data_IF_524046892272
#
_entry.id   IF_524046892272
#
_cell.length_a   1.000
_cell.length_b   1.000
_cell.length_c   1.000
_cell.angle_alpha   90.00
_cell.angle_beta   90.00
_cell.angle_gamma   90.00
#
_symmetry.space_group_name_H-M   'P 1'
#
loop_
_entity.id
_entity.type
_entity.pdbx_description
1 polymer ?
#
# COMPACT_ATOMS: atom_id res chain seq x y z
N UNK A 1 26.73 24.91 -19.91
CA UNK A 1 28.17 25.06 -20.50
C UNK A 1 28.88 24.09 -20.98
N UNK A 2 29.26 24.19 -22.75
CA UNK A 2 29.54 23.29 -23.62
C UNK A 2 30.49 21.97 -22.93
N UNK A 3 31.36 22.62 -21.98
CA UNK A 3 32.43 21.79 -21.29
C UNK A 3 31.66 20.33 -20.71
N UNK A 4 30.40 20.60 -19.71
CA UNK A 4 29.80 19.63 -19.03
C UNK A 4 28.98 18.57 -20.10
N UNK A 5 28.77 18.79 -21.21
CA UNK A 5 28.39 18.18 -22.23
C UNK A 5 28.74 16.41 -22.14
N UNK A 6 30.35 16.24 -22.37
CA UNK A 6 30.80 15.31 -22.60
C UNK A 6 30.57 14.55 -21.35
N UNK A 7 31.19 15.08 -20.11
CA UNK A 7 30.65 14.35 -18.76
C UNK A 7 29.45 13.70 -18.37
N UNK A 8 28.39 14.47 -18.68
CA UNK A 8 27.02 14.07 -18.66
C UNK A 8 26.61 13.21 -19.63
N UNK A 9 27.17 12.99 -20.69
CA UNK A 9 26.96 11.86 -21.81
C UNK A 9 27.47 10.35 -21.20
N UNK A 10 28.78 10.54 -20.44
CA UNK A 10 29.59 9.55 -19.91
C UNK A 10 28.53 8.80 -18.34
N UNK A 11 28.36 9.69 -18.24
CA UNK A 11 27.25 9.54 -16.68
C UNK A 11 25.81 9.38 -17.04
N UNK A 12 25.30 9.28 -18.18
CA UNK A 12 23.72 8.55 -18.79
C UNK A 12 24.15 7.31 -18.72
N UNK A 13 25.34 6.73 -19.98
CA UNK A 13 25.74 5.48 -20.43
C UNK A 13 25.96 4.63 -18.90
N UNK A 14 26.45 5.31 -18.10
CA UNK A 14 27.01 4.68 -16.71
C UNK A 14 25.45 4.48 -15.97
N UNK A 15 24.63 5.13 -16.51
CA UNK A 15 22.90 5.27 -15.30
C UNK A 15 23.25 6.22 -13.95
N UNK A 16 24.39 6.85 -14.21
CA UNK A 16 24.59 7.69 -12.76
C UNK A 16 23.46 8.68 -12.73
N UNK A 17 23.43 9.38 -13.62
CA UNK A 17 22.57 10.39 -14.02
C UNK A 17 21.24 10.08 -13.58
N UNK A 18 20.74 10.61 -12.22
CA UNK A 18 19.76 10.82 -11.82
C UNK A 18 18.05 11.52 -12.75
N UNK A 19 18.49 12.23 -13.60
CA UNK A 19 17.77 12.36 -14.77
C UNK A 19 17.21 11.88 -15.74
N UNK A 20 17.64 10.77 -15.90
CA UNK A 20 17.50 9.78 -16.82
C UNK A 20 17.33 8.10 -16.22
N UNK A 21 17.68 7.95 -15.15
CA UNK A 21 17.43 6.80 -14.84
C UNK A 21 16.04 6.71 -14.13
N UNK A 22 15.06 5.65 -14.12
CA UNK A 22 13.72 5.42 -13.88
C UNK A 22 13.83 5.44 -12.17
N UNK A 23 13.37 6.17 -11.60
CA UNK A 23 13.03 6.00 -9.87
C UNK A 23 12.74 5.28 -9.36
N UNK A 24 13.96 4.32 -8.65
CA UNK A 24 13.16 3.09 -8.03
C UNK A 24 12.26 3.27 -7.13
N UNK A 25 11.19 2.41 -7.04
CA UNK A 25 10.36 2.34 -5.59
C UNK A 25 11.04 2.44 -4.42
N UNK A 26 11.37 1.88 -4.22
CA UNK A 26 12.59 1.54 -2.71
C UNK A 26 12.91 2.71 -2.71
N UNK A 27 13.70 3.26 -3.64
CA UNK A 27 14.27 4.83 -3.45
C UNK A 27 13.53 6.04 -3.01
N UNK A 28 12.61 5.75 -4.23
CA UNK A 28 11.33 7.49 -4.10
C UNK A 28 10.45 6.94 -2.71
N UNK A 29 10.12 5.77 -2.33
CA UNK A 29 9.67 5.60 -0.89
C UNK A 29 10.58 6.05 0.31
N UNK A 30 11.94 5.63 0.10
CA UNK A 30 12.75 6.02 1.31
C UNK A 30 13.27 7.92 1.36
N UNK A 31 13.02 8.40 0.20
CA UNK A 31 13.00 9.98 -0.31
C UNK A 31 11.95 10.94 0.02
N UNK A 32 10.66 9.98 0.12
CA UNK A 32 9.51 10.59 0.55
C UNK A 32 9.03 10.11 2.24
N UNK A 33 9.89 9.35 2.63
CA UNK A 33 9.75 8.97 4.40
C UNK A 33 11.03 10.31 5.07
N UNK A 34 12.15 10.23 4.05
CA UNK A 34 12.82 11.22 4.80
C UNK A 34 12.48 13.24 4.44
N UNK A 35 11.20 13.03 3.50
CA UNK A 35 10.91 14.25 3.78
C UNK A 35 9.49 14.21 4.79
N UNK A 36 9.12 15.66 5.14
CA UNK A 36 8.58 15.73 6.45
C UNK A 36 6.92 15.72 5.91
N UNK A 37 7.16 16.58 5.06
CA UNK A 37 5.63 16.70 4.01
C UNK A 37 4.84 15.34 3.24
N UNK A 38 6.24 14.88 2.53
CA UNK A 38 5.43 13.71 2.13
C UNK A 38 5.64 12.97 2.91
N UNK A 39 6.27 12.25 3.54
CA UNK A 39 5.99 10.90 5.19
C UNK A 39 4.57 11.13 5.97
N UNK A 40 4.21 12.13 6.42
CA UNK A 40 3.20 12.94 7.15
C UNK A 40 1.92 12.15 5.85
N UNK A 41 1.94 12.78 5.30
CA UNK A 41 0.58 12.05 4.14
C UNK A 41 0.81 10.81 3.63
N UNK A 42 2.23 10.51 3.55
CA UNK A 42 1.76 8.88 3.50
C UNK A 42 1.93 7.88 4.89
N UNK A 43 2.15 8.15 6.16
CA UNK A 43 1.61 7.74 6.77
C UNK A 43 0.22 7.55 7.03
N UNK A 44 -0.67 8.46 6.88
CA UNK A 44 -2.18 8.54 6.53
C UNK A 44 -2.51 7.71 6.03
N UNK A 45 -1.58 7.61 4.53
CA UNK A 45 -2.38 6.81 3.23
C UNK A 45 -1.97 5.19 4.21
N UNK A 46 -0.79 4.95 4.50
CA UNK A 46 -0.55 3.63 4.66
C UNK A 46 -1.46 3.00 6.20
N UNK A 47 -1.83 4.40 7.12
CA UNK A 47 -2.46 3.76 8.21
C UNK A 47 -4.27 3.35 7.74
N UNK A 48 -4.32 3.80 6.78
CA UNK A 48 -6.19 4.13 6.73
C UNK A 48 -6.48 2.95 5.53
N UNK A 49 -5.30 3.22 4.34
CA UNK A 49 -5.65 2.17 2.99
C UNK A 49 -4.67 1.34 2.29
N UNK A 50 -3.31 0.94 3.51
CA UNK A 50 -2.81 0.06 2.99
C UNK A 50 -3.71 -1.55 2.74
N UNK A 51 -4.17 -1.69 3.83
CA UNK A 51 -5.21 -3.52 3.93
C UNK A 51 -5.88 -3.53 2.91
N UNK A 52 -6.81 -2.46 2.42
CA UNK A 52 -7.83 -1.81 1.37
C UNK A 52 -6.91 -2.41 0.26
N UNK A 53 -5.88 -1.46 -0.05
CA UNK A 53 -5.57 -1.65 -1.37
C UNK A 53 -4.28 -2.63 -1.57
N UNK A 54 -3.81 -3.41 -0.29
CA UNK A 54 -3.31 -4.51 -0.89
C UNK A 54 -4.82 -5.90 -0.71
N UNK A 55 -5.49 -5.51 -0.76
CA UNK A 55 -6.67 -6.16 -1.22
C UNK A 55 -7.33 -6.17 -2.82
N UNK A 56 -6.86 -5.03 -3.28
CA UNK A 56 -7.16 -4.57 -4.65
C UNK A 56 -8.46 -3.44 -4.76
N UNK A 57 -8.47 -3.42 -3.16
CA UNK A 57 -9.84 -2.47 -3.18
C UNK A 57 -9.38 -1.01 -2.61
N UNK A 58 -9.58 0.12 -3.36
CA UNK A 58 -9.21 1.09 -2.86
C UNK A 58 -11.07 2.04 -3.24
N UNK A 59 -10.86 2.67 -1.92
CA UNK A 59 -12.27 3.59 -1.99
C UNK A 59 -11.92 5.07 -2.35
N UNK A 60 -13.04 5.93 -2.47
CA UNK A 60 -12.18 7.65 -2.88
C UNK A 60 -11.84 8.22 -1.60
N UNK A 61 -11.58 7.58 -0.90
CA UNK A 61 -11.14 8.30 0.54
C UNK A 61 -9.35 8.05 0.14
N UNK A 62 -9.03 6.74 -0.19
CA UNK A 62 -7.73 6.37 -0.25
C UNK A 62 -7.00 6.98 -1.10
N UNK A 63 -7.97 7.08 -2.79
CA UNK A 63 -7.25 7.45 -3.73
C UNK A 63 -7.07 8.93 -3.55
N UNK A 64 -7.78 9.66 -2.58
CA UNK A 64 -7.39 11.50 -2.51
C UNK A 64 -6.32 11.16 -0.91
N UNK A 65 -6.26 10.30 -0.11
CA UNK A 65 -4.92 10.06 0.33
C UNK A 65 -3.80 9.74 -0.64
N UNK A 66 -3.77 8.74 -1.47
CA UNK A 66 -2.88 8.68 -2.20
C UNK A 66 -2.31 10.23 -2.86
N UNK A 67 -3.46 10.39 -3.47
CA UNK A 67 -3.11 11.85 -4.44
C UNK A 67 -2.27 13.05 -3.74
N UNK A 68 -2.80 12.85 -2.67
CA UNK A 68 -2.20 14.19 -1.82
C UNK A 68 -0.62 13.51 -0.88
N UNK A 69 -0.30 12.69 -0.94
CA UNK A 69 1.09 12.13 -0.74
C UNK A 69 1.98 12.51 -2.29
N UNK A 70 1.75 12.24 -3.71
CA UNK A 70 1.69 12.32 -4.88
C UNK A 70 2.10 13.79 -5.29
N UNK A 71 0.97 14.44 -4.71
CA UNK A 71 1.38 15.88 -4.74
C UNK A 71 2.22 16.94 -4.27
N UNK A 72 3.14 16.08 -3.25
CA UNK A 72 4.39 16.55 -2.21
C UNK A 72 5.38 16.17 -3.36
N UNK A 73 6.51 17.13 -2.97
CA UNK A 73 7.68 17.31 -3.76
C UNK A 73 8.11 15.54 -4.20
N UNK A 74 8.35 14.92 -3.26
CA UNK A 74 9.03 13.82 -3.19
C UNK A 74 7.85 12.39 -3.53
N UNK A 75 6.91 12.79 -3.23
CA UNK A 75 5.49 11.99 -3.65
C UNK A 75 5.58 11.65 -5.11
N UNK A 76 5.91 12.68 -5.84
CA UNK A 76 5.86 12.95 -7.91
C UNK A 76 6.63 11.65 -7.75
N UNK A 77 7.53 11.58 -7.34
CA UNK A 77 8.80 10.47 -7.55
C UNK A 77 8.42 9.24 -7.35
N UNK A 78 7.37 9.11 -6.24
CA UNK A 78 6.89 7.67 -5.67
C UNK A 78 5.86 7.53 -6.95
N UNK A 79 5.05 8.41 -7.11
CA UNK A 79 3.39 8.06 -8.17
C UNK A 79 4.30 6.91 -9.73
N UNK A 80 5.58 7.41 -9.39
CA UNK A 80 6.13 7.58 -11.76
C UNK A 80 7.20 6.62 -11.06
N UNK A 81 7.62 5.80 -10.18
CA UNK A 81 8.70 4.93 -9.60
C UNK A 81 8.57 3.77 -10.34
N UNK A 82 9.73 3.21 -10.65
CA UNK A 82 9.93 0.91 -11.48
C UNK A 82 10.26 0.05 -10.46
N UNK A 83 9.96 -0.59 -10.78
CA UNK A 83 10.92 -1.71 -10.18
C UNK A 83 11.61 -2.40 -11.48
N UNK A 84 13.02 -3.07 -11.07
CA UNK A 84 13.06 -4.29 -12.04
C UNK A 84 13.08 -5.47 -11.84
N UNK A 85 13.83 -6.14 -12.65
CA UNK A 85 13.81 -7.67 -12.58
C UNK A 85 14.67 -8.11 -11.18
N UNK A 86 15.71 -6.88 -10.89
CA UNK A 86 16.97 -7.27 -9.53
C UNK A 86 15.87 -6.80 -8.32
N UNK A 87 15.06 -6.65 -8.36
CA UNK A 87 14.55 -5.50 -7.13
C UNK A 87 13.23 -6.74 -6.28
N UNK A 88 13.46 -6.24 -4.86
CA UNK A 88 12.78 -7.31 -3.71
C UNK A 88 11.33 -7.43 -4.24
N UNK A 89 11.14 -8.30 -3.76
CA UNK A 89 9.40 -8.60 -3.52
C UNK A 89 8.73 -7.85 -2.99
N UNK A 90 9.20 -7.00 -2.03
CA UNK A 90 8.60 -5.60 -1.41
C UNK A 90 8.10 -4.42 -2.43
N UNK A 91 9.48 -3.77 -3.57
CA UNK A 91 8.63 -3.31 -4.78
C UNK A 91 7.89 -3.50 -5.39
N UNK A 92 7.77 -5.16 -5.79
CA UNK A 92 6.36 -5.46 -6.68
C UNK A 92 5.16 -5.52 -5.43
N UNK A 93 5.32 -5.58 -4.52
CA UNK A 93 3.95 -5.50 -3.85
C UNK A 93 3.60 -3.43 -3.77
N UNK A 94 4.93 -2.57 -3.28
CA UNK A 94 4.34 -1.71 -3.60
C UNK A 94 4.17 -0.93 -4.45
N UNK A 95 4.38 -1.09 -5.61
CA UNK A 95 3.94 -0.72 -7.00
C UNK A 95 3.05 -0.91 -7.54
N UNK A 96 2.56 -2.48 -7.35
CA UNK A 96 2.24 -3.50 -8.45
C UNK A 96 0.52 -3.85 -7.68
N UNK A 97 0.37 -3.63 -6.40
CA UNK A 97 -0.22 -3.77 -5.30
C UNK A 97 -1.01 -2.42 -4.98
N UNK A 98 -0.01 -2.06 -4.00
CA UNK A 98 -0.50 -0.85 -3.00
C UNK A 98 -0.77 0.47 -4.02
N UNK A 99 0.41 1.03 -4.73
CA UNK A 99 0.21 1.86 -5.39
C UNK A 99 -0.88 1.85 -6.75
N UNK A 100 -0.70 0.47 -7.13
CA UNK A 100 -1.61 0.52 -8.16
C UNK A 100 -3.08 0.30 -7.96
N UNK A 101 -3.68 -0.05 -7.36
CA UNK A 101 -5.10 -0.49 -6.71
C UNK A 101 -5.34 0.97 -6.31
N UNK A 102 -4.90 1.91 -5.79
CA UNK A 102 -5.69 3.11 -5.97
C UNK A 102 -5.30 4.31 -7.16
N UNK A 103 -4.15 4.34 -7.96
CA UNK A 103 -4.07 5.06 -9.27
C UNK A 103 -4.96 4.65 -10.34
N UNK A 104 -5.64 3.28 -10.56
CA UNK A 104 -5.99 2.81 -12.06
C UNK A 104 -7.50 3.51 -11.63
N UNK A 105 -7.77 4.02 -12.55
CA UNK A 105 -9.08 4.67 -12.70
C UNK A 105 -10.35 3.65 -12.46
N UNK A 106 -10.90 3.50 -11.32
CA UNK A 106 -12.33 3.02 -11.25
C UNK A 106 -12.83 2.97 -12.54
N UNK A 107 -12.94 2.05 -13.38
CA UNK A 107 -13.95 2.38 -14.63
C UNK A 107 -15.64 1.92 -14.09
N UNK A 108 -16.16 3.33 -13.14
CA UNK A 108 -17.95 3.37 -12.75
C UNK A 108 -18.37 2.39 -13.78
N UNK A 109 -18.96 1.25 -13.35
CA UNK A 109 -20.24 0.56 -13.96
C UNK A 109 -21.07 1.94 -13.58
N UNK A 110 -21.06 2.69 -14.35
CA UNK A 110 -22.80 3.43 -14.15
C UNK A 110 -23.78 2.34 -13.93
N UNK A 111 -24.05 2.04 -13.07
CA UNK A 111 -25.62 1.53 -12.77
C UNK A 111 -26.60 2.31 -13.09
N UNK A 112 -27.35 2.40 -14.07
CA UNK A 112 -28.49 3.33 -14.32
C UNK A 112 -29.37 3.18 -13.36
N UNK A 113 -29.75 4.16 -12.24
CA UNK A 113 -30.62 4.33 -11.13
C UNK A 113 -32.12 3.94 -11.55
N UNK A 114 -32.48 3.14 -12.33
CA UNK A 114 -33.49 2.82 -12.42
C UNK A 114 -34.75 3.46 -11.12
N UNK A 115 -35.05 4.12 -10.83
CA UNK A 115 -36.11 4.51 -9.90
C UNK A 115 -37.82 3.91 -10.49
N UNK A 116 -37.95 2.84 -10.23
CA UNK A 116 -39.30 2.64 -11.08
C UNK A 116 -40.05 1.94 -9.43
N UNK A 117 -40.64 2.70 -8.98
CA UNK A 117 -41.84 2.65 -8.19
C UNK A 117 -42.99 1.65 -8.92
N UNK A 118 -43.31 0.75 -8.52
CA UNK A 118 -44.53 0.06 -8.24
C UNK A 118 -44.36 -1.06 -6.96
N UNK A 119 -45.51 -0.42 -6.17
CA UNK A 119 -45.90 -1.06 -5.32
C UNK A 119 -47.11 -2.47 -5.89
N UNK A 120 -46.98 -3.42 -5.61
CA UNK A 120 -48.17 -4.68 -5.73
C UNK A 120 -47.92 -5.81 -4.18
N UNK A 121 -48.64 -6.01 -3.53
CA UNK A 121 -48.47 -7.17 -3.13
C UNK A 121 -49.41 -8.61 -3.52
N UNK A 122 -49.58 -9.89 -2.77
CA UNK A 122 -48.59 -10.31 -2.59
C UNK A 122 -48.78 -11.71 -2.86
N UNK A 123 -47.92 -13.03 -2.70
CA UNK A 123 -47.72 -14.16 -3.00
C UNK A 123 -46.88 -14.76 -2.31
N UNK A 124 -47.14 -15.84 -0.81
CA UNK A 124 -45.97 -16.70 -0.22
C UNK A 124 -45.44 -17.73 -1.14
N UNK A 125 -44.83 -18.13 -0.23
CA UNK A 125 -44.48 -19.67 0.30
C UNK A 125 -43.16 -19.59 1.04
N UNK A 126 -43.64 -20.72 2.29
CA UNK A 126 -42.80 -20.79 3.58
C UNK A 126 -41.86 -22.27 3.28
N UNK A 127 -40.56 -21.78 4.08
CA UNK A 127 -40.00 -22.71 4.79
C UNK A 127 -38.63 -22.30 5.22
N UNK A 128 -38.71 -22.85 6.74
CA UNK A 128 -37.23 -22.25 7.10
C UNK A 128 -35.98 -23.19 6.95
N UNK A 129 -35.16 -22.46 7.73
CA UNK A 129 -33.61 -23.48 8.05
C UNK A 129 -32.51 -22.69 8.70
N UNK A 130 -33.08 -22.30 10.12
CA UNK A 130 -32.40 -21.88 11.00
C UNK A 130 -30.74 -23.03 11.44
N UNK A 131 -29.94 -21.69 11.34
CA UNK A 131 -28.51 -22.98 12.24
C UNK A 131 -27.81 -21.44 11.77
N UNK A 132 -27.46 -21.00 13.14
CA UNK A 132 -26.47 -20.25 13.79
C UNK A 132 -25.36 -21.04 13.79
N UNK A 133 -23.77 -21.12 13.22
CA UNK A 133 -22.60 -21.29 13.44
C UNK A 133 -22.18 -20.43 13.80
N UNK A 134 -22.04 -20.10 14.85
CA UNK A 134 -20.91 -19.02 15.95
C UNK A 134 -19.52 -19.98 15.95
N UNK A 135 -18.97 -19.90 14.97
CA UNK A 135 -17.06 -20.03 15.25
C UNK A 135 -16.33 -19.45 15.89
N UNK A 136 -16.61 -19.41 17.36
CA UNK A 136 -15.38 -18.77 18.16
C UNK A 136 -14.13 -19.65 17.83
N UNK A 137 -13.63 -18.78 17.11
CA UNK A 137 -12.01 -18.92 17.41
C UNK A 137 -11.02 -18.84 18.66
N UNK A 138 -10.55 -19.76 19.04
CA UNK A 138 -10.11 -19.47 21.16
C UNK A 138 -9.06 -18.69 20.44
N UNK A 139 -9.47 -17.52 21.19
CA UNK A 139 -8.45 -16.10 21.42
C UNK A 139 -7.41 -16.78 22.34
N UNK A 140 -6.48 -16.97 22.17
CA UNK A 140 -4.66 -17.04 22.83
C UNK A 140 -4.72 -15.81 23.50
N UNK A 141 -4.76 -15.48 25.10
CA UNK A 141 -5.01 -14.59 25.83
C UNK A 141 -3.39 -14.28 24.97
N UNK A 142 -3.23 -12.71 24.46
CA UNK A 142 -1.96 -12.12 24.59
C UNK A 142 -0.82 -11.93 25.52
N UNK A 143 -1.55 -12.43 26.44
CA UNK A 143 -0.26 -12.50 28.09
C UNK A 143 0.32 -13.54 27.80
N UNK A 144 0.01 -14.79 26.99
CA UNK A 144 1.15 -16.29 27.12
C UNK A 144 2.03 -16.01 25.62
N UNK A 145 1.92 -15.17 25.10
CA UNK A 145 2.62 -14.75 23.70
C UNK A 145 3.72 -14.05 24.20
N UNK A 146 3.42 -12.47 25.03
CA UNK A 146 4.45 -11.43 25.22
C UNK A 146 5.39 -12.44 26.70
N UNK A 147 4.83 -13.10 27.42
CA UNK A 147 5.90 -13.48 28.55
C UNK A 147 6.76 -14.75 27.55
N UNK A 148 6.59 -15.57 26.60
CA UNK A 148 7.68 -16.44 26.04
C UNK A 148 8.25 -15.30 25.06
N UNK A 149 8.46 -14.23 24.37
CA UNK A 149 8.93 -13.37 24.37
C UNK A 149 9.72 -12.44 24.87
N UNK A 150 9.25 -12.22 26.21
CA UNK A 150 9.94 -12.00 26.77
C UNK A 150 11.43 -12.94 27.73
N UNK A 151 11.05 -14.19 27.82
CA UNK A 151 11.62 -14.96 28.56
C UNK A 151 12.78 -15.59 27.44
N UNK A 152 12.67 -15.41 25.96
CA UNK A 152 13.39 -15.67 24.79
C UNK A 152 14.66 -14.31 24.59
N UNK A 153 13.81 -12.95 24.88
CA UNK A 153 15.06 -12.13 24.56
C UNK A 153 16.19 -12.36 25.79
N UNK A 154 15.56 -12.79 26.75
CA UNK A 154 16.26 -12.61 28.75
C UNK A 154 17.51 -13.48 27.63
N UNK A 155 17.06 -15.01 27.59
CA UNK A 155 17.58 -16.31 27.54
C UNK A 155 19.08 -15.73 26.01
N UNK A 156 18.51 -15.13 25.26
CA UNK A 156 19.54 -14.60 24.42
C UNK A 156 20.50 -13.43 24.75
N UNK A 157 20.21 -12.78 25.51
CA UNK A 157 20.63 -11.23 26.37
C UNK A 157 22.32 -12.76 27.51
N UNK A 158 22.06 -13.40 28.55
CA UNK A 158 22.59 -14.11 29.12
C UNK A 158 23.31 -14.73 28.25
N UNK A 159 23.32 -15.54 26.71
CA UNK A 159 24.24 -16.24 26.04
C UNK A 159 25.13 -15.00 25.44
N UNK A 160 24.57 -14.08 25.38
CA UNK A 160 25.60 -13.00 24.65
C UNK A 160 26.88 -12.24 25.55
N UNK A 161 26.36 -12.58 27.14
CA UNK A 161 27.15 -12.21 28.35
C UNK A 161 28.20 -13.15 28.85
N UNK A 162 27.99 -14.31 28.41
CA UNK A 162 29.27 -15.66 28.75
C UNK A 162 30.27 -15.91 27.77
#
# INVERSE_FOLDING_TARGET
DASCIPGRHELEICHLLVSRSPVHCNLAKLACEADLQCNAKWEVFVSECEADATHAQCNKKCRDRLAQTFATKQGAALAQCTCTTRDDKLCENLKNVVLRACTTPVVQEVTPMDNSVIEHAPSGTVSPNDSTGSATLPVVPHFVAFASLCVLLLFRWSLSIY
#
